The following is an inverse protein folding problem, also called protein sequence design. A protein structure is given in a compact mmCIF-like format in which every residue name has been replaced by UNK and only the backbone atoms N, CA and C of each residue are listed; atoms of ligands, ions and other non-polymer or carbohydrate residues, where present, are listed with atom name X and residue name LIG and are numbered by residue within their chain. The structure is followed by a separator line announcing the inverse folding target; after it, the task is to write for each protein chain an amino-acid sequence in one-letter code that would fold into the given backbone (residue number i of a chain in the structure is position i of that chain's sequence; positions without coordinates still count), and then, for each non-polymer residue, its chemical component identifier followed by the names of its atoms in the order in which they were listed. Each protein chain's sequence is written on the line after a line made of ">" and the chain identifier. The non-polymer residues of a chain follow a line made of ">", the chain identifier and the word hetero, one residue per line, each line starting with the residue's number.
data_IF_648108864036
#
_entry.id   IF_648108864036
#
_cell.length_a   1.000
_cell.length_b   1.000
_cell.length_c   1.000
_cell.angle_alpha   90.00
_cell.angle_beta   90.00
_cell.angle_gamma   90.00
#
_symmetry.space_group_name_H-M   'P 1'
#
loop_
_entity.id
_entity.type
_entity.pdbx_description
1 polymer ?
#
# COMPACT_ATOMS: atom_id res chain seq x y z
N UNK A 1 -16.88 -3.43 -15.74
CA UNK A 1 -17.63 -2.11 -15.93
C UNK A 1 -16.96 -1.84 -14.13
N UNK A 2 -15.77 -1.15 -14.49
CA UNK A 2 -15.44 -0.89 -12.81
C UNK A 2 -16.06 0.10 -11.97
N UNK A 3 -16.66 -0.70 -10.73
CA UNK A 3 -17.08 0.45 -9.51
C UNK A 3 -15.94 1.66 -9.50
N UNK A 4 -16.36 2.78 -9.80
CA UNK A 4 -15.93 4.25 -9.71
C UNK A 4 -16.50 4.49 -8.48
N UNK A 5 -15.32 4.47 -7.16
CA UNK A 5 -16.30 4.83 -5.41
C UNK A 5 -16.01 6.66 -5.90
N UNK A 6 -17.43 7.16 -5.62
CA UNK A 6 -17.04 8.25 -6.28
C UNK A 6 -17.40 9.10 -4.62
N UNK A 7 -16.63 10.12 -4.03
CA UNK A 7 -16.60 10.70 -3.00
C UNK A 7 -16.50 12.16 -3.30
N UNK A 8 -17.35 12.87 -2.75
CA UNK A 8 -17.40 14.37 -2.88
C UNK A 8 -17.30 14.99 -1.47
N UNK A 9 -15.88 15.90 -1.55
CA UNK A 9 -15.18 16.67 -0.02
C UNK A 9 -15.01 17.56 -1.30
N UNK A 10 -16.15 18.78 -0.32
CA UNK A 10 -16.42 19.94 -0.36
C UNK A 10 -16.03 21.01 -1.94
N UNK A 11 -16.94 19.84 -3.02
CA UNK A 11 -16.56 20.31 -4.03
C UNK A 11 -15.40 19.86 -5.00
N UNK A 12 -14.39 19.13 -4.08
CA UNK A 12 -13.59 17.93 -4.99
C UNK A 12 -14.18 16.46 -4.29
N UNK A 13 -14.13 15.64 -5.48
CA UNK A 13 -14.19 14.10 -6.07
C UNK A 13 -13.02 13.72 -5.09
N UNK A 14 -13.09 12.77 -4.32
CA UNK A 14 -12.36 12.39 -4.48
C UNK A 14 -12.62 10.88 -4.63
N UNK A 15 -11.65 10.05 -5.27
CA UNK A 15 -11.84 9.00 -5.79
C UNK A 15 -10.56 7.81 -6.05
N UNK A 16 -11.41 6.84 -4.97
CA UNK A 16 -10.25 5.32 -5.14
C UNK A 16 -10.29 4.90 -6.35
N UNK A 17 -9.50 4.80 -7.16
CA UNK A 17 -9.61 4.38 -8.21
C UNK A 17 -8.70 3.09 -8.07
N UNK A 18 -9.59 2.05 -8.77
CA UNK A 18 -8.54 0.65 -9.38
C UNK A 18 -8.02 0.65 -10.27
N UNK A 19 -6.73 0.90 -10.99
CA UNK A 19 -6.11 0.93 -11.53
C UNK A 19 -5.25 -0.55 -12.25
N UNK A 20 -4.95 -0.34 -13.44
CA UNK A 20 -4.02 -1.78 -13.66
C UNK A 20 -2.94 -1.81 -13.55
N UNK A 21 -2.06 -2.43 -13.02
CA UNK A 21 -0.40 -2.68 -13.32
C UNK A 21 0.04 -2.10 -14.17
N UNK A 22 -0.46 -1.63 -15.47
CA UNK A 22 0.83 -1.13 -16.37
C UNK A 22 -0.03 0.37 -15.99
N UNK A 23 -1.16 0.68 -15.67
CA UNK A 23 -1.19 1.97 -15.31
C UNK A 23 -0.72 2.61 -14.33
N UNK A 24 -0.60 1.83 -13.45
CA UNK A 24 -0.02 2.43 -12.13
C UNK A 24 1.27 2.64 -12.06
N UNK A 25 2.31 2.26 -13.10
CA UNK A 25 3.40 2.23 -13.63
C UNK A 25 3.89 3.71 -14.24
N UNK A 26 2.66 3.76 -15.07
CA UNK A 26 2.47 4.91 -15.91
C UNK A 26 2.21 6.55 -15.28
N UNK A 27 1.15 6.06 -14.07
CA UNK A 27 0.34 7.11 -13.83
C UNK A 27 1.02 8.16 -12.93
N UNK A 28 2.44 7.67 -12.04
CA UNK A 28 2.78 8.45 -10.83
C UNK A 28 2.93 9.68 -11.05
N UNK A 29 3.64 9.85 -12.09
CA UNK A 29 4.53 11.00 -12.78
C UNK A 29 3.45 12.04 -12.93
N UNK A 30 2.20 11.44 -13.52
CA UNK A 30 1.24 12.41 -14.38
C UNK A 30 0.07 12.60 -13.06
N UNK A 31 -0.57 12.43 -11.97
CA UNK A 31 -0.48 12.49 -10.81
C UNK A 31 -0.28 13.65 -9.97
N UNK A 32 1.42 13.10 -9.68
CA UNK A 32 2.29 14.15 -8.93
C UNK A 32 1.99 15.80 -10.03
N UNK A 33 2.12 16.03 -10.80
CA UNK A 33 1.82 17.09 -12.01
C UNK A 33 0.16 17.88 -11.89
N UNK A 34 -0.92 16.85 -11.31
CA UNK A 34 -1.69 17.57 -12.01
C UNK A 34 -2.29 17.92 -10.02
N UNK A 35 -1.49 17.72 -9.28
CA UNK A 35 -1.64 18.49 -7.39
C UNK A 35 -2.84 17.95 -7.32
N UNK A 36 -3.83 17.42 -8.08
CA UNK A 36 -5.12 16.25 -7.36
C UNK A 36 -5.01 15.40 -6.00
N UNK A 37 -5.85 15.73 -4.71
CA UNK A 37 -6.51 14.56 -3.75
C UNK A 37 -6.53 12.84 -4.60
N UNK A 38 -5.83 12.16 -4.72
CA UNK A 38 -6.17 11.18 -5.51
C UNK A 38 -5.91 9.74 -4.48
N UNK A 39 -6.67 8.91 -4.58
CA UNK A 39 -6.61 7.34 -4.29
C UNK A 39 -6.40 6.38 -4.82
N UNK A 40 -5.16 5.87 -5.65
CA UNK A 40 -5.12 4.56 -6.45
C UNK A 40 -5.28 3.12 -5.31
N UNK A 41 -5.65 2.33 -6.59
CA UNK A 41 -5.13 1.22 -5.73
C UNK A 41 -4.93 -0.16 -6.92
N UNK A 42 -4.65 -1.23 -6.93
CA UNK A 42 -4.37 -2.25 -7.69
C UNK A 42 -4.49 -3.42 -6.59
N UNK A 43 -5.04 -4.70 -7.29
CA UNK A 43 -4.71 -6.30 -6.83
C UNK A 43 -4.22 -6.38 -8.19
N UNK A 44 -2.58 -7.11 -7.63
CA UNK A 44 -1.47 -7.81 -8.00
C UNK A 44 -2.00 -8.61 -8.73
N UNK A 45 -2.18 -8.71 -10.34
CA UNK A 45 -2.40 -10.13 -11.33
C UNK A 45 -0.99 -10.47 -11.69
N UNK A 46 -0.15 -9.89 -11.73
CA UNK A 46 1.40 -10.95 -12.23
C UNK A 46 2.31 -10.61 -11.46
N UNK A 47 2.82 -11.61 -10.96
CA UNK A 47 4.35 -10.84 -9.58
C UNK A 47 4.92 -10.12 -10.50
N UNK A 48 5.12 -8.96 -9.43
CA UNK A 48 6.40 -8.27 -9.53
C UNK A 48 7.08 -7.74 -8.29
N UNK A 49 8.36 -7.31 -8.92
CA UNK A 49 9.47 -7.00 -8.31
C UNK A 49 10.16 -5.47 -8.81
N UNK A 50 9.53 -4.94 -7.27
CA UNK A 50 9.74 -3.42 -7.72
C UNK A 50 11.20 -2.85 -6.63
N UNK A 51 12.22 -2.82 -8.07
CA UNK A 51 14.01 -2.32 -7.35
C UNK A 51 14.03 -0.48 -7.82
N UNK A 52 15.02 0.23 -6.95
CA UNK A 52 15.83 1.20 -7.41
C UNK A 52 17.00 1.27 -8.09
N UNK A 53 17.55 0.01 -8.14
CA UNK A 53 18.83 -0.81 -9.13
C UNK A 53 18.49 -2.27 -9.28
N UNK A 54 18.43 -2.85 -10.27
CA UNK A 54 18.45 -4.04 -11.25
C UNK A 54 19.34 -4.84 -10.29
N UNK A 55 20.16 -4.26 -9.70
CA UNK A 55 21.67 -5.17 -9.13
C UNK A 55 21.05 -5.48 -7.55
N UNK A 56 20.09 -5.10 -7.02
CA UNK A 56 19.13 -5.38 -5.78
C UNK A 56 18.69 -6.63 -6.09
N UNK A 57 18.57 -7.75 -7.31
CA UNK A 57 17.79 -8.79 -6.90
C UNK A 57 18.79 -9.51 -8.24
N UNK A 58 18.07 -11.01 -8.66
CA UNK A 58 18.60 -12.06 -8.93
C UNK A 58 17.64 -11.62 -10.42
N UNK A 59 18.41 -11.84 -11.94
CA UNK A 59 17.11 -11.55 -12.68
C UNK A 59 16.73 -12.57 -13.44
N UNK A 60 17.56 -13.29 -13.54
CA UNK A 60 17.64 -14.83 -13.70
C UNK A 60 16.65 -15.36 -13.10
N UNK A 61 16.43 -15.62 -11.23
CA UNK A 61 15.74 -16.36 -10.60
C UNK A 61 14.41 -15.23 -10.81
N UNK A 62 14.28 -13.72 -11.10
CA UNK A 62 13.06 -13.33 -11.29
C UNK A 62 11.98 -13.66 -12.27
N UNK A 63 12.71 -14.22 -13.69
CA UNK A 63 12.39 -14.52 -14.75
C UNK A 63 11.85 -15.84 -14.61
N UNK A 64 12.99 -16.61 -13.90
CA UNK A 64 11.98 -18.30 -13.97
C UNK A 64 11.13 -18.60 -12.78
N UNK A 65 10.97 -17.67 -12.13
CA UNK A 65 9.75 -17.68 -10.90
C UNK A 65 8.46 -17.11 -11.67
N UNK A 66 8.87 -16.28 -12.92
CA UNK A 66 7.65 -15.26 -13.19
C UNK A 66 6.97 -13.84 -12.78
N UNK A 67 8.05 -13.32 -12.05
CA UNK A 67 8.31 -12.24 -11.03
C UNK A 67 8.79 -10.99 -12.68
N UNK A 68 8.06 -9.93 -13.02
CA UNK A 68 8.04 -8.82 -13.74
C UNK A 68 9.30 -8.07 -13.10
N UNK A 69 10.38 -7.41 -13.34
CA UNK A 69 10.99 -6.58 -12.31
C UNK A 69 11.04 -4.92 -13.10
N UNK A 70 10.39 -4.50 -12.23
CA UNK A 70 10.27 -2.76 -12.47
C UNK A 70 11.30 -1.90 -11.60
N UNK A 71 11.96 -0.82 -12.18
CA UNK A 71 12.45 0.17 -11.79
C UNK A 71 11.62 1.24 -11.01
N UNK A 72 11.85 1.34 -9.78
CA UNK A 72 10.77 2.53 -8.90
C UNK A 72 11.87 3.74 -8.70
N UNK A 73 11.10 5.05 -8.70
CA UNK A 73 12.04 6.23 -8.79
C UNK A 73 12.35 6.51 -7.01
N UNK A 74 11.64 6.02 -6.06
CA UNK A 74 11.81 6.31 -5.11
C UNK A 74 12.85 5.07 -4.37
N UNK A 75 13.83 5.49 -3.56
CA UNK A 75 14.82 4.91 -2.83
C UNK A 75 14.33 4.20 -1.64
N UNK A 76 13.27 3.59 -1.78
CA UNK A 76 12.82 2.19 -1.18
C UNK A 76 13.71 0.78 -1.63
N UNK A 77 13.48 0.29 -0.67
CA UNK A 77 14.15 -1.04 -0.35
C UNK A 77 13.53 -1.75 -1.67
N UNK A 78 14.27 -2.89 -2.38
CA UNK A 78 13.09 -3.91 -3.09
C UNK A 78 12.28 -4.82 -2.42
N UNK A 79 11.14 -4.38 -3.04
CA UNK A 79 9.62 -4.99 -2.41
C UNK A 79 9.33 -5.80 -3.91
N UNK A 80 8.50 -7.11 -2.92
CA UNK A 80 8.50 -8.23 -3.91
C UNK A 80 6.73 -8.54 -3.93
N UNK A 81 5.80 -8.65 -4.82
CA UNK A 81 4.81 -8.14 -5.33
C UNK A 81 4.13 -9.38 -5.27
N UNK A 82 3.66 -10.54 -4.83
CA UNK A 82 2.73 -11.52 -5.36
C UNK A 82 1.44 -11.62 -6.15
N UNK A 83 1.25 -12.38 -6.63
CA UNK A 83 -0.25 -12.38 -7.10
C UNK A 83 -1.09 -12.37 -5.93
N UNK A 84 -2.33 -11.40 -6.13
CA UNK A 84 -3.34 -10.67 -5.02
C UNK A 84 -3.15 -10.24 -3.94
N UNK A 85 -1.87 -9.61 -3.76
CA UNK A 85 -1.55 -8.59 -2.85
C UNK A 85 -2.16 -7.33 -3.67
N UNK A 86 -1.83 -6.46 -2.47
CA UNK A 86 -2.95 -5.03 -2.83
C UNK A 86 -1.80 -3.56 -2.59
N UNK A 87 -1.82 -3.30 -3.62
CA UNK A 87 -0.59 -1.95 -4.07
C UNK A 87 -1.53 -0.44 -3.68
N UNK A 88 -1.69 0.30 -3.53
CA UNK A 88 -2.15 1.27 -2.88
C UNK A 88 -1.55 2.75 -3.21
N UNK A 89 -1.48 3.72 -3.45
CA UNK A 89 -0.60 4.68 -3.65
C UNK A 89 -1.96 6.53 -3.38
N UNK A 90 -1.65 7.60 -2.32
CA UNK A 90 -2.38 8.17 -2.17
C UNK A 90 -1.56 9.55 -1.96
N UNK A 91 -2.74 10.47 -3.15
CA UNK A 91 -1.95 12.17 -2.92
C UNK A 91 -2.31 12.98 -2.49
N UNK A 92 -2.12 13.66 -1.55
CA UNK A 92 -2.75 14.70 -0.98
C UNK A 92 -1.58 15.91 -0.75
N UNK A 93 -2.36 16.92 -0.42
CA UNK A 93 -1.33 18.11 0.53
C UNK A 93 -0.71 17.84 1.50
N UNK A 94 0.11 18.59 2.09
CA UNK A 94 1.04 18.01 2.75
C UNK A 94 -0.16 18.71 4.51
N UNK A 95 0.20 17.72 5.95
CA UNK A 95 -1.00 18.02 6.80
C UNK A 95 -2.05 16.99 6.65
N UNK A 96 -1.98 16.23 5.35
CA UNK A 96 -3.85 15.82 5.08
C UNK A 96 -3.95 14.42 6.24
N UNK A 97 -2.54 14.05 6.84
CA UNK A 97 -3.08 13.36 7.89
C UNK A 97 -3.13 11.56 7.62
N UNK A 98 -3.74 11.68 6.22
CA UNK A 98 -4.14 10.47 5.86
C UNK A 98 -3.82 9.22 5.79
N UNK A 99 -1.74 9.10 6.04
CA UNK A 99 -1.29 7.93 6.59
C UNK A 99 -1.21 7.56 7.37
N UNK A 100 -1.25 8.46 8.95
CA UNK A 100 -1.47 7.82 10.20
C UNK A 100 -2.74 7.51 10.55
N UNK A 101 -4.21 8.02 9.69
CA UNK A 101 -5.85 7.55 9.69
C UNK A 101 -5.70 6.32 9.15
N UNK A 102 -4.47 6.09 7.53
CA UNK A 102 -5.23 4.68 7.61
C UNK A 102 -4.08 3.34 8.57
N UNK A 103 -2.83 3.66 8.92
CA UNK A 103 -2.79 2.62 9.49
C UNK A 103 -3.23 2.62 10.91
N UNK A 104 -3.72 3.58 11.23
CA UNK A 104 -4.99 3.52 12.71
C UNK A 104 -6.09 2.82 12.36
N UNK A 105 -6.51 2.82 11.26
CA UNK A 105 -7.74 2.11 11.02
C UNK A 105 -7.62 0.51 10.51
N UNK A 106 -6.46 0.35 10.15
CA UNK A 106 -6.10 -0.73 9.12
C UNK A 106 -5.69 -1.80 10.42
N UNK A 107 -4.90 -1.13 11.46
CA UNK A 107 -4.26 -1.48 12.94
C UNK A 107 -5.94 -2.26 13.48
N UNK A 108 -6.82 -1.22 13.68
CA UNK A 108 -7.22 -1.63 14.44
C UNK A 108 -8.64 -2.33 13.78
N UNK A 109 -8.70 -2.64 11.97
CA UNK A 109 -9.40 -3.79 11.45
C UNK A 109 -8.90 -5.11 11.69
N UNK A 110 -7.52 -5.18 11.91
CA UNK A 110 -6.93 -6.49 11.94
C UNK A 110 -6.79 -6.97 13.59
N UNK A 111 -7.15 -5.67 14.44
CA UNK A 111 -7.29 -6.15 15.85
C UNK A 111 -8.61 -6.78 16.26
N UNK A 112 -9.42 -6.44 15.37
CA UNK A 112 -11.12 -7.26 15.48
C UNK A 112 -12.06 -8.13 14.81
N UNK A 113 -10.62 -8.58 14.10
CA UNK A 113 -10.17 -10.07 14.08
C UNK A 113 -9.68 -10.92 14.91
N UNK A 114 -8.69 -10.47 16.09
CA UNK A 114 -8.30 -11.40 16.98
C UNK A 114 -6.75 -11.46 16.72
N UNK A 115 -6.21 -10.64 15.57
CA UNK A 115 -5.05 -10.58 15.09
C UNK A 115 -3.89 -9.57 15.93
N UNK A 116 -3.15 -10.17 16.61
CA UNK A 116 -1.68 -9.59 17.41
C UNK A 116 -1.24 -8.24 16.43
N UNK A 117 -1.69 -7.37 16.30
CA UNK A 117 -1.32 -6.33 15.01
C UNK A 117 -0.73 -4.93 15.47
N UNK A 118 0.36 -4.96 15.25
CA UNK A 118 1.18 -2.98 15.47
C UNK A 118 1.59 -2.58 14.34
N UNK A 119 1.96 -1.11 14.08
CA UNK A 119 3.22 -0.40 13.37
C UNK A 119 3.72 -0.01 14.61
N UNK A 120 5.18 -0.43 13.52
CA UNK A 120 6.60 0.23 13.69
C UNK A 120 7.31 -0.07 12.37
N UNK A 121 8.32 1.16 12.13
CA UNK A 121 8.92 2.01 11.29
C UNK A 121 8.68 1.77 9.82
N UNK A 122 7.58 1.75 10.01
CA UNK A 122 7.01 2.11 8.46
C UNK A 122 6.60 0.44 8.34
N UNK A 123 6.28 0.10 8.89
CA UNK A 123 5.53 -1.51 8.54
C UNK A 123 4.42 -1.62 9.95
N UNK A 124 3.12 -2.21 9.08
CA UNK A 124 2.40 -2.60 10.00
C UNK A 124 2.61 -4.59 10.12
N UNK A 125 2.78 -5.04 11.74
CA UNK A 125 3.11 -6.30 11.41
C UNK A 125 1.79 -6.84 12.30
N UNK A 126 1.70 -8.50 11.87
CA UNK A 126 0.76 -9.34 12.79
C UNK A 126 1.62 -10.51 13.31
N UNK A 127 1.95 -10.35 14.54
CA UNK A 127 2.37 -11.98 15.46
C UNK A 127 4.10 -11.33 15.05
N UNK A 128 4.54 -10.44 14.90
CA UNK A 128 5.72 -10.07 15.10
C UNK A 128 6.29 -9.85 12.91
N UNK A 129 5.19 -10.53 12.20
CA UNK A 129 5.88 -10.69 10.59
C UNK A 129 5.42 -9.36 9.69
N UNK A 130 5.73 -9.01 8.95
CA UNK A 130 5.19 -7.85 7.99
C UNK A 130 4.25 -8.11 7.21
N UNK A 131 3.13 -7.61 7.39
CA UNK A 131 1.85 -7.65 6.03
C UNK A 131 1.80 -6.82 5.20
N UNK A 132 2.25 -5.26 5.87
CA UNK A 132 1.95 -4.10 5.30
C UNK A 132 3.18 -3.24 5.35
N UNK A 133 3.49 -2.98 3.97
CA UNK A 133 5.06 -1.97 4.49
C UNK A 133 4.14 -0.36 3.78
N UNK A 134 4.98 0.79 4.23
CA UNK A 134 4.10 1.89 4.06
C UNK A 134 5.66 3.20 3.41
N UNK A 135 5.51 4.00 2.94
CA UNK A 135 6.38 4.87 2.75
C UNK A 135 5.38 6.63 2.17
N UNK A 136 5.80 7.00 2.93
CA UNK A 136 5.81 8.52 2.39
C UNK A 136 6.89 9.34 1.50
N UNK A 137 6.62 9.69 0.33
CA UNK A 137 7.50 10.55 -0.33
C UNK A 137 6.96 12.00 -0.46
N UNK A 138 7.56 13.21 -0.14
CA UNK A 138 7.17 14.51 -0.48
C UNK A 138 8.12 15.08 -1.63
N UNK A 139 6.69 15.63 -2.54
CA UNK A 139 7.06 16.83 -3.94
C UNK A 139 6.50 17.66 -3.44
N UNK A 140 7.22 18.81 -3.36
CA UNK A 140 6.86 19.91 -2.95
C UNK A 140 5.31 20.10 -2.01
N UNK A 141 4.70 20.78 -2.48
CA UNK A 141 3.58 21.00 -1.43
C UNK A 141 2.59 19.16 -1.33
N UNK A 142 3.01 18.46 -2.46
CA UNK A 142 2.06 16.91 -2.22
C UNK A 142 2.72 16.29 -1.56
N UNK A 143 2.27 15.08 -0.60
CA UNK A 143 2.69 14.31 0.05
C UNK A 143 2.22 12.90 -0.60
N UNK A 144 3.23 12.19 -0.91
CA UNK A 144 2.92 10.82 -1.78
C UNK A 144 3.02 9.78 -0.72
N UNK A 145 1.76 8.91 -0.18
CA UNK A 145 2.08 7.64 0.51
C UNK A 145 1.46 6.53 0.05
N UNK A 146 3.00 5.74 -0.26
CA UNK A 146 2.46 4.44 -0.75
C UNK A 146 2.53 3.77 0.34
N UNK A 147 1.78 2.26 -0.43
CA UNK A 147 1.81 1.01 -0.04
C UNK A 147 1.76 -0.06 -0.07
N UNK A 148 2.06 -1.48 0.16
CA UNK A 148 1.38 -2.31 0.19
C UNK A 148 0.55 -3.55 0.88
N UNK A 149 0.49 -4.20 0.83
CA UNK A 149 -0.48 -5.06 1.74
C UNK A 149 -0.39 -6.53 1.44
N UNK A 150 0.48 -7.45 1.74
CA UNK A 150 0.85 -8.98 1.90
C UNK A 150 0.14 -9.45 1.53
N UNK A 151 -0.55 -10.48 0.71
CA UNK A 151 -1.68 -11.42 0.97
C UNK A 151 -1.26 -12.80 0.68
N UNK A 152 -0.67 -13.54 -0.21
CA UNK A 152 -0.43 -14.53 -0.67
C UNK A 152 1.58 -14.34 -0.65
N UNK A 153 2.03 -14.13 0.09
CA UNK A 153 3.60 -14.05 0.35
C UNK A 153 4.37 -14.93 0.29
N UNK A 154 5.01 -15.27 -0.36
CA UNK A 154 6.14 -16.32 -0.73
C UNK A 154 7.44 -16.05 -0.38
N UNK A 155 7.53 -16.56 0.80
CA UNK A 155 8.65 -16.30 1.44
C UNK A 155 10.45 -16.52 0.74
N UNK A 156 9.91 -18.19 0.23
CA UNK A 156 11.37 -18.45 -0.26
C UNK A 156 11.70 -17.85 -1.50
N UNK A 157 10.68 -17.53 -2.67
CA UNK A 157 10.87 -16.27 -3.66
C UNK A 157 11.34 -15.25 -3.30
N UNK A 158 11.06 -14.18 -2.24
CA UNK A 158 11.63 -13.64 -1.60
C UNK A 158 13.10 -13.63 -1.38
N UNK A 159 13.39 -14.91 -0.45
CA UNK A 159 14.80 -14.93 0.07
C UNK A 159 15.43 -15.25 -1.60
N UNK A 160 15.28 -16.25 -2.47
CA UNK A 160 15.99 -16.79 -4.06
C UNK A 160 15.88 -14.94 -4.85
N UNK A 161 15.03 -13.87 -4.66
CA UNK A 161 14.78 -12.92 -5.19
C UNK A 161 16.66 -12.00 -5.05
N UNK A 162 15.63 -11.65 -3.65
CA UNK A 162 16.58 -10.70 -3.14
C UNK A 162 18.16 -10.63 -2.35
N UNK A 163 18.60 -9.86 -2.84
CA UNK A 163 20.28 -10.21 -2.62
C UNK A 163 20.73 -9.52 -1.37
N UNK A 164 19.93 -8.95 -0.27
CA UNK A 164 20.12 -8.38 0.46
C UNK A 164 19.11 -9.28 1.60
N UNK A 165 19.80 -8.85 3.04
CA UNK A 165 18.78 -9.77 3.82
C UNK A 165 17.63 -8.82 4.54
N UNK A 166 16.62 -9.37 4.71
CA UNK A 166 15.37 -8.92 5.03
C UNK A 166 15.55 -8.58 6.10
N UNK A 167 14.87 -6.72 6.63
CA UNK A 167 15.27 -6.56 7.89
C UNK A 167 14.00 -6.87 9.17
N UNK A 168 12.97 -7.34 8.66
CA UNK A 168 11.71 -8.10 9.08
C UNK A 168 11.12 -8.76 7.82
N UNK A 169 10.68 -10.05 8.52
CA UNK A 169 10.32 -11.72 8.29
C UNK A 169 8.65 -11.13 7.49
N UNK A 170 8.73 -11.02 5.93
CA UNK A 170 7.24 -11.06 5.91
C UNK A 170 6.42 -12.18 5.64
N UNK A 171 5.09 -11.83 5.46
CA UNK A 171 4.32 -13.34 6.01
C UNK A 171 2.73 -12.46 5.01
N UNK A 172 1.96 -13.67 4.65
CA UNK A 172 0.63 -12.89 3.74
C UNK A 172 -0.18 -13.06 4.90
N UNK A 173 -1.32 -12.14 4.44
CA UNK A 173 -2.11 -12.25 5.21
C UNK A 173 -3.47 -13.64 5.06
N UNK A 174 -3.09 -13.72 3.90
CA UNK A 174 -3.84 -15.69 3.56
C UNK A 174 -3.58 -16.14 4.75
N UNK A 175 -2.08 -16.52 5.31
CA UNK A 175 -1.91 -17.97 6.33
C UNK A 175 -2.67 -17.23 7.65
N UNK A 176 -3.52 -16.41 7.62
CA UNK A 176 -4.39 -16.10 8.63
C UNK A 176 -5.65 -15.99 8.60
N UNK A 177 -5.91 -16.28 6.90
CA UNK A 177 -7.45 -16.55 6.42
C UNK A 177 -8.31 -15.58 5.88
N UNK A 178 -7.72 -14.18 5.48
CA UNK A 178 -8.23 -13.02 5.10
C UNK A 178 -7.58 -13.01 3.65
N UNK A 179 -8.44 -12.97 2.76
CA UNK A 179 -8.54 -12.84 1.12
C UNK A 179 -8.11 -11.38 0.24
N UNK A 180 -7.45 -11.25 -0.66
CA UNK A 180 -7.47 -10.42 -1.05
C UNK A 180 -9.02 -9.51 -1.31
N UNK A 181 -9.88 -9.91 -1.63
CA UNK A 181 -11.14 -9.53 -1.16
C UNK A 181 -11.60 -8.79 -0.30
N UNK A 182 -11.76 -9.07 0.71
CA UNK A 182 -11.39 -8.35 2.53
C UNK A 182 -10.64 -7.52 2.30
N UNK A 183 -9.75 -7.72 2.11
CA UNK A 183 -8.68 -6.15 2.53
C UNK A 183 -9.15 -5.39 1.00
N UNK A 184 -9.44 -5.50 0.10
CA UNK A 184 -9.97 -4.32 -1.03
C UNK A 184 -11.27 -3.97 -0.55
N UNK A 185 -12.03 -4.60 0.14
CA UNK A 185 -13.31 -4.38 0.75
C UNK A 185 -13.00 -2.90 2.18
N UNK A 186 -12.06 -3.43 2.44
CA UNK A 186 -11.61 -3.02 3.76
C UNK A 186 -10.99 -1.48 3.13
N UNK A 187 -10.22 -1.14 2.42
CA UNK A 187 -9.25 -0.24 1.77
C UNK A 187 -10.34 0.92 1.22
N UNK A 188 -11.54 -0.13 0.76
CA UNK A 188 -12.71 1.25 0.30
C UNK A 188 -13.44 1.75 1.34
N UNK A 189 -13.52 0.89 2.36
CA UNK A 189 -14.05 1.63 3.47
C UNK A 189 -13.86 2.34 4.47
N UNK A 190 -12.08 1.95 4.05
CA UNK A 190 -11.51 3.17 4.92
C UNK A 190 -11.40 4.78 3.82
N UNK A 191 -11.33 4.23 2.70
CA UNK A 191 -11.67 5.44 1.73
C UNK A 191 -12.60 6.66 1.88
N UNK A 192 -13.86 5.40 2.28
CA UNK A 192 -14.98 6.21 2.57
C UNK A 192 -15.64 6.68 3.70
N UNK A 193 -14.79 5.74 4.72
CA UNK A 193 -15.08 6.53 5.98
C UNK A 193 -14.29 8.33 5.96
N UNK A 194 -12.76 7.93 5.39
CA UNK A 194 -11.78 9.00 5.31
C UNK A 194 -12.42 10.27 4.48
N UNK A 195 -12.81 10.32 3.57
CA UNK A 195 -13.54 11.47 2.82
C UNK A 195 -15.00 12.35 3.33
N UNK A 196 -15.55 10.91 4.00
CA UNK A 196 -16.42 11.64 4.94
C UNK A 196 -16.27 12.29 5.81
N UNK A 197 -15.28 12.40 6.55
CA UNK A 197 -15.11 12.54 7.84
C UNK A 197 -14.46 14.15 8.19
N UNK A 198 -14.11 14.35 6.68
CA UNK A 198 -13.74 15.38 7.02
C UNK A 198 -14.27 17.41 6.97
N UNK A 199 -15.77 16.88 7.06
CA UNK A 199 -16.57 17.69 6.93
C UNK A 199 -17.35 17.85 8.28
N UNK A 200 -16.43 16.97 9.30
CA UNK A 200 -16.88 16.66 11.21
C UNK A 200 -15.47 16.81 11.67
N UNK A 201 -15.13 17.93 12.35
CA UNK A 201 -14.14 17.82 13.27
C UNK A 201 -13.67 16.97 14.07
N UNK A 202 -14.73 16.35 14.57
CA UNK A 202 -14.53 16.07 16.20
C UNK A 202 -14.11 14.58 16.53
N UNK A 203 -13.22 14.08 15.85
CA UNK A 203 -12.75 12.89 16.48
C UNK A 203 -11.66 13.66 16.78
N UNK A 204 -11.38 13.72 18.18
CA UNK A 204 -10.32 14.00 18.62
C UNK A 204 -9.15 12.19 19.29
N UNK A 205 -8.20 12.01 18.37
CA UNK A 205 -7.50 11.07 18.88
C UNK A 205 -6.66 11.87 19.93
N UNK A 206 -7.02 11.31 21.13
CA UNK A 206 -5.81 11.47 22.59
C UNK A 206 -4.24 10.75 22.40
N UNK A 207 -3.50 10.50 21.63
CA UNK A 207 -2.33 10.41 21.41
C UNK A 207 -2.06 10.60 23.40
N UNK A 208 -2.14 9.41 23.83
CA UNK A 208 -1.70 9.58 25.17
C UNK A 208 0.21 8.93 24.84
N UNK A 209 0.90 9.69 25.08
CA UNK A 209 2.47 9.44 25.25
C UNK A 209 2.86 8.16 26.05
#
# INVERSE_FOLDING_TARGET
>A
MERLCKYNYGGLIMEAQKVTQTEWLGEATKIIQGGLHRTAYLVVDTPVVGVYRKSQVDEEICNTLGYEIVETYNNASTVVHCKGDILFGHFAEIENGWYNRFIDYFVAWLKARGLNAEYTDNDILVDGYKVCGLCVTRYGRIDYTAGFIGINTNLDHIRAICRKPMRKVPKGLSDYGITSEEIEAMFLDFCKQDGGDRNNPTINYNHTT
#
